data_IF_907810393679
#
_entry.id   IF_907810393679
#
_cell.length_a   1.000
_cell.length_b   1.000
_cell.length_c   1.000
_cell.angle_alpha   90.00
_cell.angle_beta   90.00
_cell.angle_gamma   90.00
#
_symmetry.space_group_name_H-M   'P 1'
#
loop_
_entity.id
_entity.type
_entity.pdbx_description
1 polymer ?
#
# COMPACT_ATOMS: atom_id res chain seq x y z
N UNK A 1 11.17 10.71 2.28
CA UNK A 1 9.84 10.59 2.68
C UNK A 1 9.22 12.54 3.15
N UNK A 2 8.23 12.81 2.76
CA UNK A 2 7.66 14.33 2.86
C UNK A 2 5.92 14.00 3.52
N UNK A 3 5.89 15.08 4.07
CA UNK A 3 4.65 15.61 4.79
C UNK A 3 3.91 16.31 3.56
N UNK A 4 3.09 16.32 2.68
CA UNK A 4 2.85 17.12 2.10
C UNK A 4 1.27 17.62 1.87
N UNK A 5 1.01 18.85 1.65
CA UNK A 5 -0.63 19.61 1.46
C UNK A 5 -1.40 18.27 0.73
N UNK A 6 -0.50 18.24 -0.54
CA UNK A 6 -1.93 17.60 -1.81
C UNK A 6 -2.09 16.32 -1.21
N UNK A 7 -1.94 15.24 -0.03
CA UNK A 7 -1.71 14.17 0.31
C UNK A 7 -2.98 14.24 1.59
N UNK A 8 -2.98 15.47 2.49
CA UNK A 8 -3.36 16.28 3.58
C UNK A 8 -4.87 16.60 3.28
N UNK A 9 -4.92 17.35 1.66
CA UNK A 9 -5.98 17.92 1.63
C UNK A 9 -6.94 17.33 0.57
N UNK A 10 -6.39 16.04 -0.55
CA UNK A 10 -7.39 15.95 -1.67
C UNK A 10 -8.57 15.24 -1.56
N UNK A 11 -8.78 15.09 0.15
CA UNK A 11 -9.93 14.88 0.52
C UNK A 11 -9.99 15.88 2.36
N UNK A 12 -10.99 15.84 2.86
CA UNK A 12 -11.21 16.64 3.97
C UNK A 12 -11.30 14.78 4.91
N UNK A 13 -9.57 14.35 5.53
CA UNK A 13 -9.38 13.65 6.33
C UNK A 13 -9.62 14.00 7.77
N UNK A 14 -10.28 13.17 8.66
CA UNK A 14 -10.57 13.25 9.74
C UNK A 14 -8.69 13.65 10.11
N UNK A 15 -8.64 14.87 11.30
CA UNK A 15 -7.79 14.90 12.23
C UNK A 15 -6.96 13.85 12.66
N UNK A 16 -7.55 13.17 13.49
CA UNK A 16 -6.66 11.86 14.26
C UNK A 16 -5.93 10.67 12.99
N UNK A 17 -6.74 10.67 11.72
CA UNK A 17 -5.90 9.96 10.43
C UNK A 17 -4.43 10.74 10.45
N UNK A 18 -4.80 11.98 9.65
CA UNK A 18 -3.45 13.05 9.83
C UNK A 18 -2.55 13.02 10.53
N UNK A 19 -3.01 13.18 12.02
CA UNK A 19 -1.97 12.95 13.16
C UNK A 19 -1.42 11.67 13.21
N UNK A 20 -2.03 9.93 13.18
CA UNK A 20 -1.67 9.06 13.10
C UNK A 20 -0.54 8.75 12.06
N UNK A 21 -0.93 9.18 10.51
CA UNK A 21 -0.16 9.00 9.46
C UNK A 21 1.26 9.81 9.56
N UNK A 22 1.33 11.10 9.99
CA UNK A 22 2.49 12.12 10.15
C UNK A 22 3.04 11.51 11.16
N UNK A 23 2.53 10.83 12.93
CA UNK A 23 3.35 10.53 13.49
C UNK A 23 4.23 9.44 12.98
N UNK A 24 3.26 8.16 12.74
CA UNK A 24 3.95 7.07 12.12
C UNK A 24 5.43 7.47 10.98
N UNK A 25 5.18 8.04 10.28
CA UNK A 25 6.08 8.80 9.31
C UNK A 25 7.72 9.18 9.90
N UNK A 26 7.33 10.24 10.84
CA UNK A 26 8.22 10.53 11.55
C UNK A 26 8.79 9.44 12.00
N UNK A 27 8.38 8.68 13.00
CA UNK A 27 8.67 7.31 13.76
C UNK A 27 9.91 6.35 12.84
N UNK A 28 9.13 6.39 11.90
CA UNK A 28 9.61 4.82 10.84
C UNK A 28 10.58 6.24 10.09
N UNK A 29 11.12 7.71 9.88
CA UNK A 29 12.00 8.04 9.42
C UNK A 29 13.27 7.65 10.10
N UNK A 30 12.85 8.13 11.67
CA UNK A 30 13.84 8.18 12.88
C UNK A 30 14.12 6.37 12.60
N UNK A 31 13.76 5.41 12.73
CA UNK A 31 13.77 3.85 12.55
C UNK A 31 14.55 3.61 11.65
N UNK A 32 14.15 3.71 10.65
CA UNK A 32 15.60 4.06 9.38
C UNK A 32 16.82 4.53 9.14
N UNK A 33 17.07 5.55 9.95
CA UNK A 33 18.21 6.23 10.44
C UNK A 33 18.96 5.34 11.43
N UNK A 34 18.15 5.09 12.40
CA UNK A 34 18.54 3.80 13.38
C UNK A 34 19.47 2.69 12.94
N UNK A 35 18.31 2.47 11.61
CA UNK A 35 19.40 1.09 11.03
C UNK A 35 20.17 1.34 9.97
N UNK A 36 20.73 3.00 9.62
CA UNK A 36 21.77 3.40 9.12
C UNK A 36 21.34 3.47 7.70
N UNK A 37 20.23 3.76 7.52
CA UNK A 37 19.96 4.52 6.58
C UNK A 37 19.60 5.99 5.98
N UNK A 38 20.21 6.61 5.32
CA UNK A 38 20.21 8.12 4.95
C UNK A 38 18.76 8.31 4.61
N UNK A 39 18.08 9.11 5.66
CA UNK A 39 16.30 9.68 5.49
C UNK A 39 16.26 10.64 5.44
N UNK A 40 16.56 11.55 4.07
CA UNK A 40 15.37 12.69 3.78
C UNK A 40 14.56 12.65 3.76
N UNK A 41 13.87 13.96 4.62
CA UNK A 41 12.46 13.85 5.25
C UNK A 41 12.28 15.08 5.08
N UNK A 42 10.91 15.63 4.98
CA UNK A 42 10.52 17.00 5.10
C UNK A 42 9.16 17.25 5.47
N UNK A 43 9.07 17.67 6.45
CA UNK A 43 8.13 18.06 7.51
C UNK A 43 7.29 19.30 6.90
N UNK A 44 5.66 19.04 6.93
CA UNK A 44 4.76 19.55 6.81
C UNK A 44 4.72 21.25 6.12
N UNK A 45 5.39 21.89 7.34
CA UNK A 45 5.20 23.55 7.46
C UNK A 45 7.02 23.78 7.28
N UNK A 46 7.84 22.39 6.18
CA UNK A 46 9.34 23.18 6.63
C UNK A 46 9.32 24.05 5.23
N UNK A 47 10.13 24.61 5.44
CA UNK A 47 10.35 26.00 4.40
C UNK A 47 10.86 25.50 2.94
N UNK A 48 10.04 25.36 2.13
CA UNK A 48 10.47 24.88 0.27
C UNK A 48 9.98 23.63 0.69
N UNK A 49 9.01 23.03 1.29
CA UNK A 49 8.03 22.19 0.48
C UNK A 49 7.41 22.09 -0.72
N UNK A 50 7.38 21.31 -1.37
CA UNK A 50 6.78 21.02 -2.43
C UNK A 50 5.16 21.12 -2.80
N UNK A 51 4.65 21.04 -1.59
CA UNK A 51 3.06 21.17 -1.27
C UNK A 51 3.12 19.59 -1.79
N UNK A 52 3.61 18.39 -3.05
CA UNK A 52 3.03 17.57 -3.61
C UNK A 52 4.45 16.01 -3.69
N UNK A 53 4.01 14.95 -3.27
CA UNK A 53 5.19 14.03 -3.49
C UNK A 53 5.58 14.21 -4.99
N UNK A 54 5.55 14.21 -5.60
CA UNK A 54 6.02 14.47 -7.45
C UNK A 54 7.05 15.44 -7.25
N UNK A 55 6.64 16.75 -6.54
CA UNK A 55 7.48 17.49 -6.35
C UNK A 55 8.65 17.54 -5.57
N UNK A 56 8.29 16.86 -4.43
CA UNK A 56 9.46 16.40 -3.61
C UNK A 56 10.62 15.54 -4.07
N UNK A 57 10.06 14.59 -4.60
CA UNK A 57 10.68 13.70 -5.62
C UNK A 57 11.72 13.86 -6.59
N UNK A 58 11.32 15.25 -7.73
CA UNK A 58 11.80 16.24 -8.15
C UNK A 58 12.72 16.58 -8.10
N UNK A 59 12.42 17.42 -6.29
CA UNK A 59 13.80 18.36 -5.86
C UNK A 59 14.89 17.24 -5.45
N UNK A 60 14.62 16.82 -4.99
CA UNK A 60 15.63 15.71 -4.63
C UNK A 60 16.25 14.36 -5.52
N UNK A 61 15.56 13.96 -6.53
CA UNK A 61 16.15 13.65 -7.89
C UNK A 61 17.28 14.28 -8.08
N UNK A 62 17.04 15.87 -8.36
CA UNK A 62 18.07 17.12 -8.75
C UNK A 62 19.17 17.21 -7.79
N UNK A 63 18.96 17.13 -6.77
CA UNK A 63 19.70 17.53 -5.41
C UNK A 63 20.54 16.33 -5.04
N UNK A 64 20.34 15.36 -5.68
CA UNK A 64 21.13 13.83 -5.11
C UNK A 64 21.83 13.55 -6.51
N UNK A 65 21.10 13.94 -8.00
CA UNK A 65 22.11 13.56 -9.37
C UNK A 65 21.42 12.29 -9.44
N UNK A 66 20.38 11.67 -8.77
CA UNK A 66 19.79 10.28 -8.91
C UNK A 66 19.33 9.99 -10.36
N UNK A 67 19.83 8.78 -11.01
CA UNK A 67 19.52 8.28 -12.37
C UNK A 67 18.56 7.20 -12.23
N UNK A 68 17.81 7.23 -11.04
CA UNK A 68 16.55 6.22 -10.55
C UNK A 68 16.21 6.32 -9.65
N UNK A 69 14.79 6.46 -9.59
CA UNK A 69 13.81 6.63 -8.95
C UNK A 69 13.05 5.80 -7.98
N UNK A 70 13.35 4.48 -7.47
CA UNK A 70 12.81 3.38 -6.80
C UNK A 70 10.92 3.37 -5.85
N UNK A 71 10.07 3.06 -6.37
CA UNK A 71 9.16 3.03 -5.35
C UNK A 71 7.83 1.82 -5.93
N UNK A 72 7.27 1.43 -4.38
CA UNK A 72 6.38 0.69 -4.54
C UNK A 72 5.18 0.96 -5.28
N UNK A 73 4.56 0.46 -6.01
CA UNK A 73 2.80 0.47 -6.09
C UNK A 73 1.82 0.97 -5.16
N UNK A 74 1.66 2.03 -5.93
CA UNK A 74 0.56 2.81 -4.82
C UNK A 74 -0.76 2.87 -4.28
N UNK A 75 -1.19 2.42 -3.20
CA UNK A 75 -2.53 2.32 -2.86
C UNK A 75 -3.74 2.82 -3.51
N UNK A 76 -3.67 4.09 -4.19
CA UNK A 76 -4.83 5.32 -4.67
C UNK A 76 -4.29 5.17 -6.69
N UNK A 77 -4.94 5.21 -7.69
CA UNK A 77 -4.68 6.08 -8.63
C UNK A 77 -4.32 7.07 -8.76
N UNK A 78 -5.20 8.45 -8.00
CA UNK A 78 -4.64 9.49 -8.72
C UNK A 78 -2.87 9.94 -8.11
N UNK A 79 -2.84 9.28 -6.87
CA UNK A 79 -1.28 9.51 -7.43
C UNK A 79 -0.28 8.44 -7.77
N UNK A 80 -0.83 7.24 -7.92
CA UNK A 80 0.08 6.54 -9.15
C UNK A 80 -0.09 7.06 -10.45
N UNK A 81 -0.97 7.85 -11.16
CA UNK A 81 -1.12 8.64 -12.42
C UNK A 81 -0.33 10.28 -12.32
N UNK A 82 -0.74 10.79 -11.19
CA UNK A 82 -0.11 11.85 -10.82
C UNK A 82 1.38 11.58 -11.21
N UNK A 83 2.11 10.49 -10.56
CA UNK A 83 3.70 10.01 -10.45
C UNK A 83 3.95 9.21 -11.85
N UNK A 84 3.27 8.51 -12.85
CA UNK A 84 3.62 8.46 -13.73
C UNK A 84 3.35 9.57 -15.12
N UNK A 85 2.77 10.53 -14.81
CA UNK A 85 2.73 11.73 -15.80
C UNK A 85 4.08 12.64 -15.36
N UNK A 86 4.48 12.63 -13.57
CA UNK A 86 5.59 13.23 -13.34
C UNK A 86 6.77 13.34 -14.20
N UNK A 87 6.92 12.73 -15.49
CA UNK A 87 8.38 12.86 -15.97
C UNK A 87 9.57 12.49 -15.65
N UNK A 88 9.18 11.38 -14.03
CA UNK A 88 10.37 11.20 -13.44
C UNK A 88 11.16 9.62 -13.85
N UNK A 89 12.37 9.29 -13.42
CA UNK A 89 13.03 8.19 -13.86
C UNK A 89 12.24 7.24 -13.05
N UNK A 90 11.35 6.66 -13.05
CA UNK A 90 10.54 5.80 -11.74
C UNK A 90 10.89 4.13 -12.31
N UNK A 91 11.44 3.44 -11.42
CA UNK A 91 11.08 2.01 -11.37
C UNK A 91 10.26 2.07 -10.17
N UNK A 92 9.15 1.29 -10.62
CA UNK A 92 8.19 0.64 -10.08
C UNK A 92 8.07 -0.73 -9.14
N UNK A 93 8.28 -1.00 -7.95
CA UNK A 93 8.37 -2.72 -7.37
C UNK A 93 6.80 -2.86 -7.16
N UNK A 94 6.66 -4.22 -7.20
CA UNK A 94 4.86 -4.60 -6.88
C UNK A 94 4.99 -4.60 -5.27
N UNK A 95 3.92 -4.05 -4.70
CA UNK A 95 3.39 -4.38 -3.65
C UNK A 95 3.11 -5.91 -2.93
N UNK A 96 4.48 -6.27 -2.26
CA UNK A 96 4.81 -7.55 -1.69
C UNK A 96 3.76 -7.73 -0.27
N UNK A 97 3.56 -6.83 0.05
CA UNK A 97 2.31 -6.45 1.50
C UNK A 97 1.41 -7.44 1.00
N UNK A 98 0.62 -7.48 -0.10
CA UNK A 98 -0.48 -8.11 -0.59
C UNK A 98 -0.12 -10.09 -0.37
N UNK A 99 -1.03 -10.77 -0.35
CA UNK A 99 -1.27 -12.15 -0.93
C UNK A 99 -1.04 -12.55 -1.84
N UNK A 100 -2.01 -11.55 -2.90
CA UNK A 100 -2.30 -11.99 -4.31
C UNK A 100 -2.26 -10.22 -4.69
N UNK A 101 -1.54 -10.80 -6.20
CA UNK A 101 -0.81 -9.16 -7.06
C UNK A 101 -2.11 -8.99 -7.51
N UNK A 102 -1.89 -7.64 -8.12
CA UNK A 102 -2.97 -6.82 -9.17
C UNK A 102 -2.67 -7.61 -10.57
N UNK A 103 -1.82 -8.30 -10.70
CA UNK A 103 -1.80 -9.36 -11.70
C UNK A 103 -1.96 -10.86 -11.80
N UNK A 104 -2.12 -11.46 -10.36
CA UNK A 104 -2.22 -12.81 -10.03
C UNK A 104 -4.00 -12.45 -10.16
N UNK A 105 -4.51 -11.32 -9.54
CA UNK A 105 -5.94 -11.08 -9.18
C UNK A 105 -6.52 -11.15 -10.75
N UNK A 106 -5.62 -10.08 -11.52
CA UNK A 106 -6.65 -10.07 -12.80
C UNK A 106 -6.43 -11.37 -13.52
N UNK A 107 -5.66 -12.35 -14.19
CA UNK A 107 -5.52 -13.38 -14.03
C UNK A 107 -6.86 -14.07 -13.87
N UNK A 108 -6.82 -14.28 -12.05
CA UNK A 108 -8.06 -15.24 -11.80
C UNK A 108 -9.56 -14.13 -11.93
N UNK A 109 -9.62 -13.41 -12.27
CA UNK A 109 -10.39 -12.55 -12.71
C UNK A 109 -11.04 -13.02 -14.62
N UNK A 110 -9.98 -12.49 -15.35
CA UNK A 110 -10.64 -12.40 -16.84
C UNK A 110 -11.15 -13.48 -17.42
N UNK A 111 -11.69 -14.81 -17.23
CA UNK A 111 -12.89 -15.26 -17.60
C UNK A 111 -14.02 -15.89 -16.67
N UNK A 112 -14.20 -14.99 -15.62
CA UNK A 112 -15.26 -14.86 -15.20
C UNK A 112 -15.91 -13.51 -15.39
N UNK A 113 -17.97 -14.29 -15.23
CA UNK A 113 -18.59 -13.66 -15.65
C UNK A 113 -19.31 -12.99 -14.44
N UNK A 114 -18.73 -13.61 -13.10
CA UNK A 114 -18.98 -12.71 -12.08
C UNK A 114 -17.83 -12.91 -10.95
N UNK A 115 -17.25 -12.05 -10.57
CA UNK A 115 -16.29 -12.14 -9.19
C UNK A 115 -17.27 -12.51 -7.66
N UNK A 116 -17.27 -13.38 -6.97
CA UNK A 116 -17.63 -13.53 -5.52
C UNK A 116 -16.63 -13.87 -4.92
N UNK A 117 -16.53 -12.87 -3.66
CA UNK A 117 -15.25 -13.20 -2.51
C UNK A 117 -15.05 -14.38 -2.34
N UNK A 118 -15.88 -15.37 -1.93
CA UNK A 118 -16.10 -16.74 -1.71
C UNK A 118 -14.99 -17.58 -2.70
N UNK A 119 -15.25 -17.67 -3.64
CA UNK A 119 -14.16 -18.47 -5.00
C UNK A 119 -12.84 -17.85 -4.82
N UNK A 120 -13.00 -16.30 -4.33
CA UNK A 120 -11.43 -15.77 -4.50
C UNK A 120 -10.73 -16.29 -3.24
N UNK A 121 -11.19 -16.53 -2.10
CA UNK A 121 -10.98 -16.35 -0.72
C UNK A 121 -10.68 -17.97 -0.87
N UNK A 122 -11.28 -18.86 -1.36
CA UNK A 122 -11.14 -20.39 -1.36
C UNK A 122 -10.30 -20.77 -1.91
N UNK A 123 -9.91 -20.32 -3.37
CA UNK A 123 -8.47 -20.23 -4.21
C UNK A 123 -7.10 -19.07 -3.18
N UNK A 124 -7.63 -18.66 -2.39
CA UNK A 124 -6.58 -17.68 -1.91
C UNK A 124 -6.34 -18.93 -0.51
N UNK A 125 -7.04 -19.84 0.54
CA UNK A 125 -6.70 -20.53 0.93
C UNK A 125 -5.82 -21.90 0.61
N UNK A 126 -5.93 -22.39 -0.44
CA UNK A 126 -5.24 -23.19 -1.31
C UNK A 126 -4.22 -22.82 -1.83
N UNK A 127 -3.94 -21.88 -2.39
CA UNK A 127 -2.97 -20.98 -2.70
C UNK A 127 -1.62 -20.55 -1.10
N UNK A 128 -2.35 -20.48 -0.40
CA UNK A 128 -1.58 -19.95 1.02
C UNK A 128 -1.40 -21.40 2.02
N UNK A 129 -1.70 -22.42 1.82
CA UNK A 129 -1.80 -23.39 2.59
C UNK A 129 -2.53 -23.47 4.01
N UNK A 130 -3.46 -22.30 4.03
CA UNK A 130 -4.24 -21.62 5.47
C UNK A 130 -5.33 -22.38 6.20
N UNK A 131 -4.95 -23.11 6.97
CA UNK A 131 -6.55 -23.89 7.38
C UNK A 131 -6.62 -25.15 6.66
N UNK A 132 -5.63 -25.72 6.12
CA UNK A 132 -5.93 -27.08 4.93
C UNK A 132 -5.72 -28.13 5.90
N UNK A 133 -6.44 -29.28 5.94
CA UNK A 133 -5.84 -30.53 6.18
C UNK A 133 -4.94 -30.99 4.82
N UNK A 134 -4.08 -32.18 5.54
CA UNK A 134 -2.92 -32.38 4.42
C UNK A 134 -3.60 -32.97 2.66
N UNK A 135 -4.60 -33.21 2.90
CA UNK A 135 -5.51 -34.02 1.66
C UNK A 135 -5.66 -32.57 0.66
N UNK A 136 -5.80 -31.38 1.32
CA UNK A 136 -6.27 -29.97 0.50
C UNK A 136 -7.73 -29.72 0.88
N UNK A 137 -8.43 -30.95 1.73
CA UNK A 137 -9.55 -30.09 2.29
C UNK A 137 -9.72 -29.01 3.23
N UNK A 138 -11.26 -28.27 3.14
CA UNK A 138 -10.48 -27.50 4.20
C UNK A 138 -10.92 -28.23 5.71
N UNK A 139 -9.67 -27.19 6.85
CA UNK A 139 -9.85 -27.72 8.42
C UNK A 139 -11.19 -27.48 9.22
N UNK A 140 -11.52 -28.43 9.63
CA UNK A 140 -13.10 -28.41 9.94
C UNK A 140 -14.40 -28.70 9.41
N UNK A 141 -13.83 -29.33 7.86
CA UNK A 141 -14.16 -29.74 7.09
C UNK A 141 -15.44 -28.91 6.35
N UNK A 142 -15.47 -27.56 6.00
CA UNK A 142 -15.99 -26.45 5.75
C UNK A 142 -15.15 -25.12 5.30
N UNK A 143 -15.28 -24.23 4.15
CA UNK A 143 -14.82 -23.54 4.18
C UNK A 143 -15.35 -22.43 4.34
N UNK A 144 -16.25 -21.99 5.76
CA UNK A 144 -16.63 -20.50 5.59
C UNK A 144 -17.83 -21.65 7.09
N UNK A 145 -17.58 -20.53 7.94
CA UNK A 145 -18.15 -20.23 9.47
C UNK A 145 -18.75 -19.18 9.96
N UNK A 146 -19.13 -18.00 9.27
CA UNK A 146 -19.49 -16.82 9.18
C UNK A 146 -20.86 -17.22 10.02
N UNK A 147 -21.45 -17.98 9.59
CA UNK A 147 -22.90 -18.28 9.84
C UNK A 147 -23.36 -18.07 11.12
N UNK A 148 -22.08 -19.23 12.03
CA UNK A 148 -22.13 -19.05 13.16
C UNK A 148 -21.70 -18.04 14.03
N UNK A 149 -21.05 -16.77 13.61
CA UNK A 149 -20.11 -15.90 13.80
C UNK A 149 -21.31 -14.74 13.90
N UNK A 150 -23.31 -14.83 14.03
CA UNK A 150 -23.55 -13.83 13.93
C UNK A 150 -24.20 -13.36 15.35
N UNK A 151 -23.89 -13.73 16.48
CA UNK A 151 -24.49 -13.78 17.74
C UNK A 151 -24.04 -12.19 18.06
N UNK A 152 -25.15 -11.65 18.85
CA UNK A 152 -25.28 -10.69 19.46
C UNK A 152 -23.82 -10.70 20.99
N UNK A 153 -23.26 -9.54 21.16
CA UNK A 153 -22.90 -9.50 22.20
C UNK A 153 -22.98 -9.57 23.09
N UNK A 154 -22.92 -10.07 24.65
CA UNK A 154 -23.72 -9.90 25.91
C UNK A 154 -23.80 -8.56 26.57
#
# INVERSE_FOLDING_TARGET
>A
MAEVEGEARYVPHHPQKIVLVFSAMRHFAQALRARGWQVHYVELDADGNSASIAGELRRWQQALGASEVHLTECGEWRLEQTLREAGLPLVWHRDTRFLCSREAFARWAQDRTQLRMEHFYRGMRKRCGLLLEPDGSPAGGAWNFDNDNRKPMP
#
